data_IF_298951756662
#
_entry.id   IF_298951756662
#
_cell.length_a   1.000
_cell.length_b   1.000
_cell.length_c   1.000
_cell.angle_alpha   90.00
_cell.angle_beta   90.00
_cell.angle_gamma   90.00
#
_symmetry.space_group_name_H-M   'P 1'
#
loop_
_entity.id
_entity.type
_entity.pdbx_description
1 polymer ?
#
# COMPACT_ATOMS: atom_id res chain seq x y z
N UNK A 1 -22.34 -27.82 -7.08
CA UNK A 1 -21.63 -27.70 -7.30
C UNK A 1 -21.34 -27.72 -7.24
N UNK A 2 -21.26 -27.25 -6.83
CA UNK A 2 -20.83 -27.14 -6.68
C UNK A 2 -19.89 -26.83 -6.94
N UNK A 3 -20.20 -27.09 -6.51
CA UNK A 3 -19.31 -26.94 -6.86
C UNK A 3 -19.10 -26.86 -6.45
N UNK A 4 -18.88 -26.70 -6.97
CA UNK A 4 -18.36 -26.23 -7.04
C UNK A 4 -18.22 -26.00 -6.65
N UNK A 5 -18.17 -25.83 -6.85
CA UNK A 5 -17.34 -25.18 -6.53
C UNK A 5 -17.11 -25.29 -6.59
N UNK A 6 -17.04 -25.27 -6.41
CA UNK A 6 -16.34 -24.81 -6.27
C UNK A 6 -16.11 -24.29 -6.41
N UNK A 7 -16.09 -24.32 -6.62
CA UNK A 7 -15.62 -24.27 -6.57
C UNK A 7 -15.27 -23.46 -6.05
N UNK A 8 -14.90 -23.19 -5.98
CA UNK A 8 -14.36 -22.75 -6.00
C UNK A 8 -13.84 -22.18 -5.94
N UNK A 9 -13.18 -22.31 -6.03
CA UNK A 9 -12.72 -21.98 -5.69
C UNK A 9 -12.52 -20.75 -5.29
N UNK A 10 -12.07 -21.17 -5.28
CA UNK A 10 -11.59 -20.28 -5.43
C UNK A 10 -11.10 -19.88 -5.31
N UNK A 11 -10.78 -19.03 -4.83
CA UNK A 11 -10.64 -18.18 -4.29
C UNK A 11 -9.46 -17.34 -3.47
N UNK A 12 -8.95 -17.93 -3.29
CA UNK A 12 -7.76 -17.93 -2.69
C UNK A 12 -6.94 -16.49 -2.71
N UNK A 13 -6.86 -15.97 -3.69
CA UNK A 13 -6.40 -14.89 -4.18
C UNK A 13 -6.84 -13.65 -3.49
N UNK A 14 -7.67 -13.94 -2.53
CA UNK A 14 -8.07 -12.79 -1.30
C UNK A 14 -7.05 -12.62 -0.37
N UNK A 15 -6.35 -13.31 -0.32
CA UNK A 15 -5.50 -13.76 0.81
C UNK A 15 -4.20 -12.59 0.13
N UNK A 16 -4.61 -12.27 -1.26
CA UNK A 16 -3.05 -11.31 -1.88
C UNK A 16 -3.47 -10.00 -1.41
N UNK A 17 -4.56 -9.70 -0.99
CA UNK A 17 -5.28 -8.45 -1.10
C UNK A 17 -5.05 -7.70 0.31
N UNK A 18 -3.95 -6.70 0.21
CA UNK A 18 -3.27 -5.61 1.21
C UNK A 18 -4.52 -4.55 1.28
N UNK A 19 -4.90 -4.59 2.54
CA UNK A 19 -5.13 -3.19 2.72
C UNK A 19 -3.71 -1.99 2.65
N UNK A 20 -5.09 -0.71 2.52
CA UNK A 20 -4.05 0.76 2.14
C UNK A 20 -2.93 0.48 3.38
N UNK A 21 -2.97 0.06 4.84
CA UNK A 21 -2.09 0.42 5.76
C UNK A 21 -1.14 -0.87 5.21
N UNK A 22 -1.34 -1.59 4.71
CA UNK A 22 -0.51 -2.41 4.95
C UNK A 22 0.61 -2.29 4.21
N UNK A 23 0.34 -1.98 3.14
CA UNK A 23 0.57 -1.57 1.58
C UNK A 23 1.84 -0.44 2.32
N UNK A 24 1.20 0.31 2.68
CA UNK A 24 1.85 2.24 3.20
C UNK A 24 3.12 1.50 4.18
N UNK A 25 2.80 0.22 5.11
CA UNK A 25 4.03 -0.75 5.98
C UNK A 25 5.02 -0.79 5.21
N UNK A 26 4.91 -1.69 4.82
CA UNK A 26 5.55 -2.46 3.81
C UNK A 26 6.63 -1.69 2.71
N UNK A 27 5.87 -0.77 1.77
CA UNK A 27 6.57 0.86 1.20
C UNK A 27 7.49 1.33 2.52
N UNK A 28 7.35 1.69 3.50
CA UNK A 28 7.71 2.43 4.22
C UNK A 28 9.42 1.48 4.56
N UNK A 29 8.83 0.18 5.17
CA UNK A 29 10.05 -0.93 5.43
C UNK A 29 10.82 -1.07 4.35
N UNK A 30 10.54 -0.56 2.95
CA UNK A 30 11.34 -0.83 1.45
C UNK A 30 12.49 0.25 1.42
N UNK A 31 11.89 1.03 2.10
CA UNK A 31 12.20 2.49 1.38
C UNK A 31 13.52 2.95 2.86
N UNK A 32 13.19 2.54 3.79
CA UNK A 32 13.78 2.65 4.52
C UNK A 32 15.19 1.58 5.25
N UNK A 33 14.94 0.55 4.98
CA UNK A 33 16.02 -0.44 4.48
C UNK A 33 16.77 0.15 3.50
N UNK A 34 16.55 0.42 2.15
CA UNK A 34 17.43 1.02 1.30
C UNK A 34 17.72 2.35 1.31
N UNK A 35 17.58 2.98 2.50
CA UNK A 35 18.36 4.55 3.05
C UNK A 35 17.85 5.52 2.57
N UNK A 36 16.23 5.69 2.23
CA UNK A 36 15.53 6.42 1.72
C UNK A 36 14.89 7.65 2.55
N UNK A 37 14.38 8.52 2.81
CA UNK A 37 13.78 9.14 3.93
C UNK A 37 12.04 8.52 3.28
N UNK A 38 11.26 7.88 4.20
CA UNK A 38 10.14 7.16 4.08
C UNK A 38 9.18 8.32 3.72
N UNK A 39 9.15 9.30 4.51
CA UNK A 39 7.97 10.36 4.26
C UNK A 39 7.94 11.23 2.58
N UNK A 40 9.72 11.59 2.74
CA UNK A 40 9.77 12.56 1.25
C UNK A 40 9.58 11.23 0.22
N UNK A 41 9.78 10.48 0.08
CA UNK A 41 9.60 9.50 -0.97
C UNK A 41 8.18 9.62 -1.10
N UNK A 42 7.26 9.15 -0.03
CA UNK A 42 6.09 8.84 -0.08
C UNK A 42 5.05 10.21 -0.33
N UNK A 43 5.43 11.04 -0.13
CA UNK A 43 4.80 12.09 -0.44
C UNK A 43 5.39 12.64 -1.34
N UNK A 44 6.61 12.66 -2.13
CA UNK A 44 7.07 12.77 -3.64
C UNK A 44 5.93 11.82 -4.25
N UNK A 45 5.93 11.02 -4.02
CA UNK A 45 5.05 9.78 -4.74
C UNK A 45 3.43 10.18 -5.14
N UNK A 46 2.94 10.64 -3.88
CA UNK A 46 1.16 11.18 -3.81
C UNK A 46 1.39 12.90 -4.65
N UNK A 47 2.29 13.26 -4.39
CA UNK A 47 2.08 15.05 -5.26
C UNK A 47 2.23 14.75 -6.40
N UNK A 48 3.46 13.73 -7.15
CA UNK A 48 3.71 14.11 -8.31
C UNK A 48 3.15 12.54 -9.15
N UNK A 49 2.66 11.72 -8.97
CA UNK A 49 2.04 10.72 -9.30
C UNK A 49 3.59 9.63 -9.73
N UNK A 50 4.37 9.96 -9.63
CA UNK A 50 5.16 9.35 -10.25
C UNK A 50 6.14 8.09 -9.57
N UNK A 51 5.80 6.94 -10.32
CA UNK A 51 6.31 5.83 -8.98
C UNK A 51 7.61 5.63 -9.08
N UNK A 52 8.35 6.59 -9.53
CA UNK A 52 10.05 6.34 -9.65
C UNK A 52 10.34 6.72 -8.00
N UNK A 53 9.51 7.65 -7.65
CA UNK A 53 9.79 7.97 -6.19
C UNK A 53 10.47 6.89 -5.09
N UNK A 54 9.18 5.96 -6.01
CA UNK A 54 9.24 4.37 -4.76
C UNK A 54 10.23 3.33 -4.95
N UNK A 55 10.90 3.05 -4.34
CA UNK A 55 11.87 2.10 -4.84
C UNK A 55 11.10 0.16 -5.37
N UNK A 56 12.15 0.21 -6.53
CA UNK A 56 11.58 -1.48 -6.93
C UNK A 56 12.06 -2.28 -5.58
N UNK A 57 12.66 -2.09 -4.61
CA UNK A 57 13.41 -3.15 -3.77
C UNK A 57 12.00 -3.92 -3.24
N UNK A 58 11.89 -4.96 -2.38
CA UNK A 58 10.77 -5.71 -2.01
C UNK A 58 9.34 -5.32 -2.76
N UNK A 59 9.49 -5.00 -4.21
CA UNK A 59 8.01 -4.71 -5.07
C UNK A 59 7.15 -3.83 -4.59
N UNK A 60 8.00 -2.58 -3.39
CA UNK A 60 7.18 -1.61 -3.26
C UNK A 60 6.77 -0.65 -3.75
N UNK A 61 7.37 -0.34 -4.70
CA UNK A 61 6.98 0.18 -6.06
C UNK A 61 5.70 -0.34 -6.50
N UNK A 62 5.47 -1.68 -6.98
CA UNK A 62 4.35 -2.43 -7.57
C UNK A 62 2.95 -2.13 -6.72
N UNK A 63 3.61 -2.57 -4.94
CA UNK A 63 2.40 -2.80 -4.35
C UNK A 63 1.95 -1.13 -4.49
N UNK A 64 2.81 0.20 -4.05
CA UNK A 64 1.91 1.38 -3.84
C UNK A 64 0.99 1.73 -5.25
N UNK A 65 1.38 1.29 -6.01
CA UNK A 65 0.37 1.49 -7.47
C UNK A 65 -0.36 0.56 -7.36
N UNK A 66 -0.67 -0.38 -6.77
CA UNK A 66 -2.38 -0.79 -6.79
C UNK A 66 -3.13 0.32 -5.73
N UNK A 67 -2.60 1.40 -5.22
CA UNK A 67 -4.21 2.01 -4.83
C UNK A 67 -3.74 3.74 -5.14
N UNK A 68 -4.95 3.57 -5.28
CA UNK A 68 -5.05 4.93 -6.00
C UNK A 68 -4.41 6.43 -4.58
N UNK A 69 -3.82 7.13 -5.26
CA UNK A 69 -3.16 8.03 -4.33
C UNK A 69 -4.29 8.75 -3.45
N UNK A 70 -5.24 8.97 -3.38
CA UNK A 70 -6.39 9.49 -2.19
C UNK A 70 -7.03 8.72 -1.25
N UNK A 71 -6.57 7.62 -2.09
CA UNK A 71 -6.56 6.43 -1.23
C UNK A 71 -5.76 6.44 0.33
N UNK A 72 -4.40 6.65 -0.16
CA UNK A 72 -3.30 6.89 1.03
C UNK A 72 -3.59 7.94 1.73
N UNK A 73 -4.19 9.22 0.93
CA UNK A 73 -3.87 11.05 1.79
C UNK A 73 -5.28 10.51 2.91
N UNK A 74 -6.23 9.96 2.38
CA UNK A 74 -7.38 9.32 3.17
C UNK A 74 -6.98 8.35 4.46
N UNK A 75 -6.28 7.67 4.06
CA UNK A 75 -5.52 6.02 5.17
C UNK A 75 -4.81 7.24 6.75
N UNK A 76 -3.95 7.81 6.07
CA UNK A 76 -2.68 8.91 6.82
C UNK A 76 -3.69 9.57 7.59
N UNK A 77 -4.85 10.34 7.01
CA UNK A 77 -5.40 11.55 7.52
C UNK A 77 -6.55 10.88 9.03
N UNK A 78 -6.90 9.73 7.94
CA UNK A 78 -8.26 9.02 8.90
C UNK A 78 -6.98 8.54 10.64
N UNK A 79 -5.72 7.75 10.22
CA UNK A 79 -5.23 7.38 11.08
C UNK A 79 -4.82 8.38 12.10
N UNK A 80 -4.23 9.43 11.66
CA UNK A 80 -4.01 10.68 12.33
C UNK A 80 -4.72 11.47 13.03
N UNK A 81 -5.81 11.06 12.74
CA UNK A 81 -7.33 12.10 13.71
C UNK A 81 -7.59 11.00 14.71
N UNK A 82 -7.74 10.02 14.59
CA UNK A 82 -8.30 8.68 15.56
C UNK A 82 -6.96 8.09 16.60
N UNK A 83 -5.78 8.40 16.07
CA UNK A 83 -4.84 8.60 16.77
C UNK A 83 -4.34 9.56 17.63
N UNK A 84 -4.72 10.46 17.13
CA UNK A 84 -4.06 11.71 18.18
C UNK A 84 -4.94 13.31 18.52
N UNK A 85 -6.08 12.83 17.45
CA UNK A 85 -7.33 14.06 18.21
C UNK A 85 -8.60 13.65 18.50
N UNK A 86 -8.64 11.83 18.75
CA UNK A 86 -9.68 11.33 19.59
C UNK A 86 -9.24 11.08 20.98
#
# INVERSE_FOLDING_TARGET
MSDLGNTQFFRVPQEQKLGVGEILEKVYEALAEKGYNPVNQIVGYIMSGDPTYITSYKNARSLIMKVERDELIEETVKYYINHKLK
#
